data_IF_268624803947
#
_entry.id   IF_268624803947
#
_cell.length_a   1.000
_cell.length_b   1.000
_cell.length_c   1.000
_cell.angle_alpha   90.00
_cell.angle_beta   90.00
_cell.angle_gamma   90.00
#
_symmetry.space_group_name_H-M   'P 1'
#
loop_
_entity.id
_entity.type
_entity.pdbx_description
1 polymer ?
#
# COMPACT_ATOMS: atom_id res chain seq x y z
N UNK A 1 -11.99 -9.07 -11.55
CA UNK A 1 -11.33 -7.46 -12.72
C UNK A 1 -12.00 -6.18 -13.06
N UNK A 2 -12.73 -6.64 -14.13
CA UNK A 2 -13.82 -5.23 -14.22
C UNK A 2 -14.88 -4.98 -13.39
N UNK A 3 -14.74 -5.79 -12.18
CA UNK A 3 -15.88 -5.39 -11.26
C UNK A 3 -15.46 -4.55 -10.31
N UNK A 4 -14.23 -4.62 -9.86
CA UNK A 4 -13.61 -4.39 -8.99
C UNK A 4 -12.98 -3.11 -9.50
N UNK A 5 -12.04 -2.33 -10.71
CA UNK A 5 -11.94 -1.59 -11.38
C UNK A 5 -12.82 -0.67 -11.16
N UNK A 6 -14.05 -1.15 -11.68
CA UNK A 6 -15.24 -0.50 -12.26
C UNK A 6 -15.82 0.18 -10.54
N UNK A 7 -15.52 -0.55 -9.81
CA UNK A 7 -16.17 -0.41 -7.95
C UNK A 7 -15.40 1.10 -7.97
N UNK A 8 -14.08 0.77 -8.28
CA UNK A 8 -12.85 1.72 -7.51
C UNK A 8 -12.64 2.96 -8.40
N UNK A 9 -12.97 3.30 -9.80
CA UNK A 9 -13.08 4.43 -10.50
C UNK A 9 -14.31 5.21 -9.92
N UNK A 10 -15.35 4.33 -9.92
CA UNK A 10 -16.97 4.72 -9.51
C UNK A 10 -16.72 5.71 -8.19
N UNK A 11 -16.42 5.14 -7.26
CA UNK A 11 -15.39 6.09 -5.80
C UNK A 11 -14.65 7.16 -6.08
N UNK A 12 -14.07 7.35 -7.19
CA UNK A 12 -13.21 8.72 -7.94
C UNK A 12 -14.29 9.88 -8.43
N UNK A 13 -14.89 9.09 -9.19
CA UNK A 13 -15.77 10.17 -9.61
C UNK A 13 -17.18 10.45 -8.98
N UNK A 14 -17.61 9.93 -8.23
CA UNK A 14 -18.24 10.42 -6.81
C UNK A 14 -17.77 10.91 -5.56
N UNK A 15 -16.46 11.14 -6.07
CA UNK A 15 -15.98 11.49 -4.53
C UNK A 15 -15.98 11.15 -3.28
N UNK A 16 -16.31 9.92 -3.14
CA UNK A 16 -16.16 9.34 -2.15
C UNK A 16 -14.91 8.23 -1.93
N UNK A 17 -14.27 9.29 -1.24
CA UNK A 17 -12.89 8.78 -0.85
C UNK A 17 -11.94 8.88 0.79
N UNK A 18 -13.08 8.38 1.40
CA UNK A 18 -13.09 8.63 2.39
C UNK A 18 -11.25 8.15 3.30
N UNK A 19 -11.20 7.26 2.72
CA UNK A 19 -9.67 6.82 2.90
C UNK A 19 -8.45 7.81 2.46
N UNK A 20 -8.31 8.76 1.52
CA UNK A 20 -7.77 9.67 0.94
C UNK A 20 -7.59 11.04 1.98
N UNK A 21 -6.59 11.20 2.58
CA UNK A 21 -6.00 11.84 3.18
C UNK A 21 -5.20 13.40 3.21
N UNK A 22 -5.27 13.87 1.26
CA UNK A 22 -4.79 14.85 1.47
C UNK A 22 -3.62 14.88 1.19
N UNK A 23 -2.53 14.11 1.89
CA UNK A 23 -1.07 13.84 2.05
C UNK A 23 -0.64 12.63 2.29
N UNK A 24 0.92 12.49 2.33
CA UNK A 24 1.34 11.29 2.38
C UNK A 24 1.40 11.10 4.32
N UNK A 25 1.01 10.03 4.72
CA UNK A 25 0.81 9.50 6.05
C UNK A 25 2.32 9.97 7.04
N UNK A 26 2.10 10.13 8.41
CA UNK A 26 3.56 10.24 9.23
C UNK A 26 4.50 9.10 9.05
N UNK A 27 3.59 7.92 9.46
CA UNK A 27 4.51 7.04 9.34
C UNK A 27 5.39 6.77 8.45
N UNK A 28 4.84 6.25 7.20
CA UNK A 28 5.33 6.68 6.05
C UNK A 28 6.51 7.72 5.58
N UNK A 29 6.42 8.80 6.11
CA UNK A 29 7.46 9.54 5.98
C UNK A 29 8.16 9.41 6.82
N UNK A 30 8.02 9.11 8.29
CA UNK A 30 9.10 8.88 9.19
C UNK A 30 10.28 7.81 8.36
N UNK A 31 9.41 6.75 8.27
CA UNK A 31 9.93 5.97 7.53
C UNK A 31 11.08 5.95 6.11
N UNK A 32 10.63 6.68 5.25
CA UNK A 32 11.19 6.98 3.84
C UNK A 32 12.39 8.34 4.57
N UNK A 33 12.33 9.01 5.49
CA UNK A 33 13.23 10.14 6.03
C UNK A 33 14.35 9.09 6.43
N UNK A 34 14.54 7.69 6.55
CA UNK A 34 15.81 7.16 7.48
C UNK A 34 15.92 6.62 6.47
N UNK A 35 15.50 6.39 4.91
CA UNK A 35 16.20 5.43 4.37
C UNK A 35 17.02 6.49 3.32
N UNK A 36 18.34 5.87 3.08
CA UNK A 36 19.43 6.59 2.63
C UNK A 36 19.76 5.97 1.50
N UNK A 37 19.66 5.03 1.12
CA UNK A 37 19.88 4.46 -0.59
C UNK A 37 19.16 5.06 -1.45
N UNK A 38 18.84 6.26 -1.74
CA UNK A 38 17.63 6.84 -2.57
C UNK A 38 17.44 5.66 -4.28
N UNK A 39 18.19 5.04 -4.51
CA UNK A 39 18.37 4.19 -6.23
C UNK A 39 17.99 2.89 -5.76
N UNK A 40 17.10 2.74 -4.27
CA UNK A 40 16.73 1.20 -4.34
C UNK A 40 14.97 1.81 -5.25
N UNK A 41 14.01 0.28 -6.16
CA UNK A 41 13.51 0.33 -6.72
C UNK A 41 12.30 0.19 -5.67
N UNK A 42 11.27 0.95 -5.79
CA UNK A 42 10.31 1.16 -4.68
C UNK A 42 8.88 1.01 -5.35
N UNK A 43 7.82 -0.09 -4.81
CA UNK A 43 6.09 0.26 -5.08
C UNK A 43 5.35 0.55 -4.43
N UNK A 44 4.24 1.41 -4.67
CA UNK A 44 3.53 1.64 -3.95
C UNK A 44 2.20 0.90 -4.52
N UNK A 45 1.34 -0.41 -3.94
CA UNK A 45 0.48 -0.76 -4.92
C UNK A 45 -0.85 -0.54 -3.82
N UNK A 46 -1.85 -0.33 -4.70
CA UNK A 46 -3.51 1.03 -4.53
C UNK A 46 -3.07 1.99 -4.17
N UNK A 47 -2.03 2.69 -4.95
CA UNK A 47 -1.89 3.77 -4.47
C UNK A 47 -2.63 5.15 -4.56
N UNK A 48 -3.27 5.31 -4.69
CA UNK A 48 -4.86 6.31 -4.76
C UNK A 48 -4.15 7.41 -5.50
N UNK A 49 -4.25 8.43 -4.84
CA UNK A 49 -3.91 9.54 -5.29
C UNK A 49 -1.97 9.86 -4.65
N UNK A 50 -1.39 8.68 -4.62
CA UNK A 50 0.18 8.62 -4.22
C UNK A 50 0.49 9.68 -3.78
N UNK A 51 0.25 10.30 -2.70
CA UNK A 51 1.06 11.24 -1.37
C UNK A 51 2.08 10.73 -1.17
N UNK A 52 2.39 9.40 -0.68
CA UNK A 52 3.51 8.51 -0.48
C UNK A 52 4.82 8.91 -1.58
N UNK A 53 4.42 8.21 -3.00
CA UNK A 53 5.02 8.45 -3.71
C UNK A 53 5.21 9.40 -4.45
N UNK A 54 4.50 10.82 -3.95
CA UNK A 54 4.95 11.95 -4.33
C UNK A 54 6.19 12.78 -3.41
N UNK A 55 6.09 12.26 -2.05
CA UNK A 55 7.11 12.70 -1.12
C UNK A 55 8.25 12.11 -1.18
N UNK A 56 8.11 10.68 -1.62
CA UNK A 56 9.45 10.18 -2.10
C UNK A 56 10.30 10.33 -3.51
N UNK A 57 9.37 11.19 -4.64
CA UNK A 57 9.94 11.68 -5.76
C UNK A 57 10.70 13.20 -5.39
N UNK A 58 9.96 13.81 -4.15
CA UNK A 58 10.73 15.10 -3.72
C UNK A 58 11.46 15.21 -2.61
N UNK A 59 11.87 13.42 -2.28
CA UNK A 59 13.05 13.33 -1.54
C UNK A 59 14.26 12.81 -2.44
N UNK A 60 14.40 12.94 -3.75
CA UNK A 60 14.98 12.48 -4.68
C UNK A 60 15.28 10.75 -4.66
N UNK A 61 13.74 10.11 -4.73
CA UNK A 61 13.90 8.63 -5.09
C UNK A 61 13.74 8.43 -6.50
N UNK A 62 14.23 8.27 -7.41
CA UNK A 62 14.50 8.60 -8.61
C UNK A 62 13.72 7.03 -9.28
N UNK A 63 13.19 5.98 -8.45
CA UNK A 63 13.02 4.66 -8.74
C UNK A 63 11.55 4.09 -7.80
N UNK A 64 11.07 4.77 -8.04
CA UNK A 64 9.01 5.18 -7.22
C UNK A 64 8.57 4.60 -8.50
N UNK A 65 7.58 3.37 -8.44
CA UNK A 65 6.64 2.59 -9.07
C UNK A 65 5.30 3.11 -8.21
N UNK A 66 4.18 3.36 -8.97
CA UNK A 66 2.70 3.02 -8.54
C UNK A 66 1.65 2.55 -8.86
N UNK A 67 1.16 1.85 -8.77
CA UNK A 67 0.22 1.10 -9.11
C UNK A 67 -1.15 0.88 -8.60
N UNK A 68 -2.12 1.48 -9.66
CA UNK A 68 -3.63 1.49 -9.18
C UNK A 68 -4.64 0.74 -10.10
N UNK A 69 -5.48 0.07 -9.99
CA UNK A 69 -6.52 -0.54 -10.43
C UNK A 69 -7.58 0.65 -11.61
N UNK A 70 -7.25 1.39 -10.55
CA UNK A 70 -8.25 3.19 -11.22
C UNK A 70 -7.21 4.02 -11.99
N UNK A 71 -7.90 4.14 -13.19
CA UNK A 71 -6.56 5.49 -14.02
C UNK A 71 -7.54 6.52 -13.25
N UNK A 72 -8.06 7.20 -12.52
CA UNK A 72 -8.51 8.23 -12.21
C UNK A 72 -7.62 9.05 -11.44
N UNK A 73 -7.02 8.29 -9.74
CA UNK A 73 -6.14 8.73 -9.46
C UNK A 73 -4.91 9.08 -9.97
N UNK A 74 -4.41 7.85 -10.90
CA UNK A 74 -2.93 7.89 -11.48
C UNK A 74 -2.85 9.16 -12.53
N UNK A 75 -3.90 9.65 -12.92
CA UNK A 75 -4.11 10.83 -13.80
C UNK A 75 -3.86 12.36 -12.83
N UNK A 76 -4.79 12.04 -11.55
CA UNK A 76 -4.38 12.82 -10.83
C UNK A 76 -2.68 13.45 -9.79
N UNK A 77 -2.23 12.49 -9.64
CA UNK A 77 -0.97 12.68 -9.38
C UNK A 77 -0.07 12.89 -10.75
N UNK A 78 -0.56 12.40 -11.82
CA UNK A 78 0.67 12.62 -13.04
C UNK A 78 0.52 14.36 -13.29
N UNK A 79 -0.88 14.78 -13.10
CA UNK A 79 -1.05 16.10 -13.34
C UNK A 79 -0.27 17.14 -12.44
N UNK A 80 -0.18 16.27 -10.80
CA UNK A 80 0.66 17.07 -9.92
C UNK A 80 1.85 17.36 -10.05
N UNK A 81 2.41 16.04 -10.78
CA UNK A 81 3.78 15.71 -10.89
C UNK A 81 4.28 15.50 -12.20
N UNK A 82 4.38 16.63 -12.99
CA UNK A 82 4.34 16.01 -14.49
C UNK A 82 5.89 15.55 -14.73
N UNK A 83 7.02 16.17 -13.50
CA UNK A 83 7.72 15.25 -14.26
C UNK A 83 7.88 13.86 -13.76
N UNK A 84 7.13 13.07 -13.26
CA UNK A 84 7.58 11.74 -12.83
C UNK A 84 7.31 10.51 -13.84
N UNK A 85 8.08 10.21 -14.00
CA UNK A 85 7.71 9.17 -15.40
C UNK A 85 7.03 8.46 -15.61
N UNK A 86 6.62 8.40 -16.64
CA UNK A 86 5.03 7.26 -17.42
C UNK A 86 5.35 5.94 -17.00
N UNK A 87 6.40 5.68 -17.43
CA UNK A 87 7.25 4.26 -17.53
C UNK A 87 6.75 3.84 -15.57
N UNK A 88 6.54 4.43 -14.97
CA UNK A 88 6.58 4.05 -13.51
C UNK A 88 5.31 4.17 -13.03
N UNK A 89 4.14 5.03 -13.66
CA UNK A 89 2.86 5.15 -13.55
C UNK A 89 2.24 3.41 -13.93
N UNK A 90 1.66 2.72 -13.25
CA UNK A 90 0.91 1.44 -13.49
C UNK A 90 -0.22 0.93 -13.36
N UNK A 91 -1.59 1.21 -14.60
CA UNK A 91 -2.67 0.94 -14.46
C UNK A 91 -2.82 -0.57 -14.37
N UNK A 92 -3.09 -1.01 -13.47
CA UNK A 92 -3.18 -2.83 -13.44
C UNK A 92 -3.82 -3.26 -12.12
N UNK A 93 -4.16 -4.54 -11.85
CA UNK A 93 -4.86 -5.52 -11.20
C UNK A 93 -3.61 -6.15 -10.27
N UNK A 94 -3.57 -6.20 -9.37
CA UNK A 94 -2.64 -6.04 -8.40
C UNK A 94 -1.95 -7.60 -8.14
N UNK A 95 -3.07 -8.43 -8.37
CA UNK A 95 -2.52 -9.70 -8.19
C UNK A 95 -2.17 -10.49 -9.67
N UNK A 96 -2.44 -9.49 -10.85
CA UNK A 96 -1.76 -10.08 -12.46
C UNK A 96 -0.74 -8.85 -12.54
N UNK A 97 0.16 -8.05 -11.93
CA UNK A 97 1.02 -7.24 -11.96
C UNK A 97 2.22 -7.95 -11.34
N UNK A 98 3.20 -7.81 -12.37
CA UNK A 98 4.78 -8.04 -12.04
C UNK A 98 5.53 -7.52 -12.01
N UNK A 99 6.80 -7.46 -11.13
CA UNK A 99 8.14 -6.86 -11.32
C UNK A 99 9.21 -7.25 -10.16
N UNK A 100 9.91 -6.68 -9.31
CA UNK A 100 11.03 -6.97 -8.67
C UNK A 100 11.48 -5.85 -7.26
N UNK A 101 10.68 -5.56 -6.86
CA UNK A 101 11.31 -4.53 -6.08
C UNK A 101 12.17 -4.65 -4.92
N UNK A 102 13.07 -3.86 -4.41
CA UNK A 102 13.61 -3.44 -3.28
C UNK A 102 12.78 -3.08 -1.85
N UNK A 103 11.31 -2.47 -1.98
CA UNK A 103 10.96 -2.05 -1.26
C UNK A 103 9.67 -2.05 -1.59
N UNK A 104 8.38 -2.66 -0.95
CA UNK A 104 7.01 -2.29 -1.40
C UNK A 104 6.46 -1.53 0.05
N UNK A 105 6.03 -0.05 -0.17
CA UNK A 105 5.44 0.85 1.04
C UNK A 105 3.84 0.48 0.73
N UNK A 106 3.11 -0.27 1.86
CA UNK A 106 1.43 -0.62 2.15
C UNK A 106 1.25 0.47 2.69
N UNK A 107 -0.05 1.16 2.09
CA UNK A 107 -0.58 2.45 3.20
C UNK A 107 -1.74 2.16 3.15
N UNK A 108 -2.54 1.22 3.85
CA UNK A 108 -3.85 0.24 4.25
C UNK A 108 -4.51 0.13 2.66
N UNK A 109 -3.78 -0.54 1.83
CA UNK A 109 -4.24 -1.05 0.92
C UNK A 109 -5.27 -2.64 1.13
N UNK A 110 -4.39 -3.48 2.24
CA UNK A 110 -4.34 -4.89 2.24
C UNK A 110 -6.18 -4.81 2.82
N UNK A 111 -6.86 -4.12 3.57
CA UNK A 111 -7.94 -3.22 3.57
C UNK A 111 -9.07 -3.30 2.63
N UNK A 112 -8.61 -2.93 1.22
CA UNK A 112 -9.55 -2.87 -0.01
C UNK A 112 -9.53 -4.77 -0.35
N UNK A 113 -9.65 -5.40 -0.11
CA UNK A 113 -9.92 -6.74 -0.32
C UNK A 113 -10.78 -7.38 0.51
N UNK A 114 -12.05 -7.67 -0.31
CA UNK A 114 -12.62 -9.02 0.61
C UNK A 114 -12.21 -9.91 1.59
N UNK A 115 -12.31 -10.17 2.80
CA UNK A 115 -11.50 -10.76 3.94
C UNK A 115 -11.67 -12.53 3.97
N UNK A 116 -11.94 -12.61 2.38
CA UNK A 116 -11.71 -14.20 2.52
C UNK A 116 -10.58 -14.52 2.18
N UNK A 117 -10.16 -15.85 3.33
CA UNK A 117 -8.83 -16.73 3.24
C UNK A 117 -8.06 -16.74 2.02
N UNK A 118 -8.54 -17.10 0.87
CA UNK A 118 -7.91 -16.88 -0.06
C UNK A 118 -7.41 -15.45 -0.78
N UNK A 119 -7.73 -14.53 -0.56
CA UNK A 119 -7.64 -13.18 -1.13
C UNK A 119 -6.35 -12.71 -0.29
N UNK A 120 -6.67 -13.06 0.84
CA UNK A 120 -5.61 -12.57 2.23
C UNK A 120 -4.21 -13.49 2.39
N UNK A 121 -4.34 -14.51 1.76
CA UNK A 121 -3.38 -15.81 1.94
C UNK A 121 -2.54 -14.94 0.14
N UNK A 122 -3.47 -15.14 -0.65
CA UNK A 122 -2.70 -14.38 -2.26
C UNK A 122 -2.58 -12.97 -2.19
N UNK A 123 -2.95 -12.57 -1.98
CA UNK A 123 -1.91 -11.06 -0.99
C UNK A 123 -0.79 -11.24 -0.60
N UNK A 124 -0.05 -11.75 0.25
CA UNK A 124 0.79 -11.89 1.48
C UNK A 124 1.60 -12.46 0.58
N UNK A 125 1.24 -13.68 -0.29
CA UNK A 125 2.12 -14.28 -1.16
C UNK A 125 2.74 -13.21 -2.57
N UNK A 126 1.55 -12.76 -3.22
CA UNK A 126 2.31 -12.03 -4.25
C UNK A 126 2.70 -10.49 -3.90
N UNK A 127 2.94 -10.02 -2.66
CA UNK A 127 3.67 -8.83 -1.95
C UNK A 127 5.18 -9.96 -1.71
N UNK A 128 5.22 -11.01 -1.50
CA UNK A 128 6.13 -11.14 -1.54
C UNK A 128 6.86 -11.84 -3.14
N UNK A 129 6.37 -12.47 -4.22
CA UNK A 129 6.84 -13.00 -5.33
C UNK A 129 7.03 -11.52 -5.97
N UNK A 130 6.22 -10.06 -5.57
CA UNK A 130 6.89 -8.84 -6.45
C UNK A 130 8.08 -8.19 -5.24
N UNK A 131 9.19 -9.09 -4.30
CA UNK A 131 10.11 -8.33 -3.85
C UNK A 131 10.99 -9.22 -4.36
N UNK A 132 12.25 -9.03 -4.38
CA UNK A 132 13.84 -9.56 -4.52
C UNK A 132 14.20 -9.88 -2.98
N UNK A 133 14.98 -11.10 -3.00
CA UNK A 133 15.63 -11.56 -1.84
C UNK A 133 15.54 -10.82 -1.01
N UNK A 134 15.62 -10.97 0.16
CA UNK A 134 15.68 -9.89 1.30
C UNK A 134 15.24 -8.54 1.29
N UNK A 135 14.40 -8.35 0.29
CA UNK A 135 13.59 -7.05 0.07
C UNK A 135 12.45 -7.06 1.06
N UNK A 136 11.62 -5.48 1.09
CA UNK A 136 11.26 -5.48 2.54
C UNK A 136 9.74 -4.34 2.35
N UNK A 137 8.75 -5.22 2.99
CA UNK A 137 7.48 -4.72 2.74
C UNK A 137 7.31 -3.91 4.26
N UNK A 138 7.00 -2.72 4.39
CA UNK A 138 6.64 -1.46 5.17
C UNK A 138 5.72 -0.58 4.84
N UNK A 139 4.56 -0.94 5.75
CA UNK A 139 3.59 0.25 5.70
C UNK A 139 2.68 -0.08 7.07
N UNK A 140 1.05 0.54 6.60
CA UNK A 140 0.37 0.99 8.25
C UNK A 140 -0.97 -0.05 7.62
N UNK A 141 -1.53 -0.83 8.24
CA UNK A 141 -2.28 -1.42 8.22
C UNK A 141 -3.63 -1.13 9.64
N UNK A 142 -4.86 -1.27 9.23
CA UNK A 142 -5.67 -0.93 9.98
C UNK A 142 -5.79 -2.15 11.40
N UNK A 143 -5.92 -1.58 12.69
CA UNK A 143 -6.53 -2.67 13.62
C UNK A 143 -7.43 -1.89 14.21
N UNK A 144 -8.73 -2.57 13.02
CA UNK A 144 -10.24 -2.29 13.55
C UNK A 144 -10.54 -3.97 13.49
N UNK A 145 -11.85 -3.84 14.41
CA UNK A 145 -12.72 -5.30 14.27
C UNK A 145 -13.15 -5.78 12.47
N UNK A 146 -13.06 -6.79 12.62
CA UNK A 146 -13.16 -7.80 11.26
C UNK A 146 -15.15 -7.23 11.17
N UNK A 147 -15.51 -6.51 10.49
CA UNK A 147 -17.01 -6.72 9.90
C UNK A 147 -17.48 -7.71 8.88
N UNK A 148 -18.59 -8.22 9.61
CA UNK A 148 -18.97 -9.30 8.48
C UNK A 148 -20.11 -8.60 7.13
N UNK A 149 -19.83 -7.64 7.33
CA UNK A 149 -20.28 -6.84 6.21
C UNK A 149 -19.38 -6.66 4.93
N UNK A 150 -19.83 -7.58 3.80
CA UNK A 150 -18.83 -7.60 2.79
C UNK A 150 -18.80 -6.68 2.19
N UNK A 151 -19.93 -5.37 2.27
CA UNK A 151 -19.76 -4.31 1.24
C UNK A 151 -19.16 -3.12 1.68
N UNK A 152 -18.45 -3.13 3.15
CA UNK A 152 -18.45 -2.22 3.84
C UNK A 152 -16.83 -1.70 3.91
N UNK A 153 -16.53 -1.55 3.17
CA UNK A 153 -15.10 -1.36 3.57
C UNK A 153 -14.29 -0.20 4.04
N UNK A 154 -13.37 0.19 4.99
CA UNK A 154 -12.03 -0.54 4.75
C UNK A 154 -12.44 -2.14 5.58
N UNK A 155 -11.91 -2.61 5.20
CA UNK A 155 -12.30 -4.15 5.58
C UNK A 155 -11.66 -4.48 6.98
N UNK A 156 -11.63 -4.74 8.35
CA UNK A 156 -10.76 -4.64 9.16
C UNK A 156 -9.45 -6.12 9.47
N UNK A 157 -8.57 -5.51 10.41
CA UNK A 157 -8.12 -6.96 10.60
C UNK A 157 -7.10 -6.33 11.84
N UNK A 158 -6.96 -7.61 12.42
CA UNK A 158 -5.99 -7.59 13.77
C UNK A 158 -4.18 -7.96 13.43
N UNK A 159 -3.50 -7.62 14.74
CA UNK A 159 -2.14 -8.20 14.60
C UNK A 159 -2.09 -9.47 14.46
N UNK A 160 -2.37 -10.39 15.06
CA UNK A 160 -2.91 -11.51 15.24
C UNK A 160 -2.83 -12.15 13.08
N UNK A 161 -4.01 -11.74 13.22
CA UNK A 161 -4.75 -12.38 11.67
C UNK A 161 -3.61 -11.83 10.73
N UNK A 162 -2.94 -10.72 10.52
CA UNK A 162 -2.19 -10.10 9.51
C UNK A 162 -0.93 -11.12 9.86
N UNK A 163 -0.25 -11.17 11.23
CA UNK A 163 0.58 -12.40 11.07
C UNK A 163 0.75 -13.44 11.00
N UNK A 164 -0.32 -14.26 10.62
CA UNK A 164 -0.77 -15.65 10.22
C UNK A 164 -0.21 -15.82 9.00
N UNK A 165 -0.98 -14.47 7.93
CA UNK A 165 -0.70 -14.46 6.16
C UNK A 165 0.99 -14.52 5.94
N UNK A 166 1.18 -12.91 6.50
CA UNK A 166 2.77 -12.33 6.15
C UNK A 166 3.66 -13.68 6.41
N UNK A 167 3.56 -14.24 8.16
CA UNK A 167 4.63 -14.98 8.36
C UNK A 167 5.25 -15.99 7.64
N UNK A 168 3.92 -16.11 6.77
CA UNK A 168 4.11 -17.85 5.84
C UNK A 168 5.12 -17.13 4.67
N UNK A 169 5.51 -16.04 4.34
CA UNK A 169 6.01 -15.65 3.38
C UNK A 169 7.48 -14.54 4.07
N UNK A 170 7.62 -13.77 5.06
CA UNK A 170 7.94 -12.72 5.69
C UNK A 170 8.55 -13.09 7.23
N UNK A 171 9.76 -12.69 7.10
CA UNK A 171 10.31 -12.20 8.78
C UNK A 171 9.91 -10.93 8.98
N UNK A 172 8.71 -10.72 10.14
CA UNK A 172 8.60 -9.65 11.09
C UNK A 172 9.88 -9.18 11.61
N UNK A 173 10.24 -8.04 11.42
CA UNK A 173 10.93 -7.12 11.69
C UNK A 173 10.42 -6.78 13.10
N UNK A 174 9.67 -5.53 12.57
CA UNK A 174 8.47 -4.95 13.88
C UNK A 174 7.40 -4.88 13.40
N UNK A 175 5.95 -4.81 14.21
CA UNK A 175 4.76 -4.91 13.68
C UNK A 175 4.12 -4.53 15.13
N UNK A 176 3.77 -3.44 15.64
CA UNK A 176 3.35 -2.65 16.52
C UNK A 176 2.01 -1.70 16.46
N UNK A 177 1.44 -1.23 17.12
CA UNK A 177 0.63 -0.04 17.40
C UNK A 177 1.16 1.39 16.62
N UNK A 178 0.49 1.88 15.42
CA UNK A 178 1.67 2.90 14.61
C UNK A 178 0.74 4.07 16.14
N UNK A 179 2.33 4.60 16.53
CA UNK A 179 2.43 5.69 17.60
C UNK A 179 2.31 7.04 17.56
N UNK A 180 2.81 7.29 15.90
CA UNK A 180 2.43 8.77 15.28
C UNK A 180 1.22 8.62 13.90
N UNK A 181 0.47 7.61 14.26
CA UNK A 181 -0.69 7.84 13.09
C UNK A 181 -1.27 9.13 13.14
N UNK A 182 -2.27 9.46 11.65
CA UNK A 182 -2.90 10.91 12.00
C UNK A 182 -3.66 10.93 12.87
N UNK A 183 -4.31 12.18 13.46
CA UNK A 183 -4.94 12.19 14.54
C UNK A 183 -6.56 12.00 14.29
N UNK A 184 -7.18 11.50 12.89
CA UNK A 184 -8.58 10.89 12.58
C UNK A 184 -8.07 9.23 12.94
N UNK A 185 -7.12 8.61 12.77
CA UNK A 185 -6.67 7.16 12.73
C UNK A 185 -5.98 7.24 13.81
N UNK A 186 -6.07 7.67 15.10
CA UNK A 186 -4.58 7.20 16.32
C UNK A 186 -5.46 6.35 17.26
N UNK A 187 -4.38 4.98 16.93
CA UNK A 187 -5.18 4.00 17.82
C UNK A 187 -6.05 2.75 17.15
N UNK A 188 -5.64 2.95 15.62
CA UNK A 188 -6.33 1.62 14.85
C UNK A 188 -5.98 1.68 13.80
N UNK A 189 -4.35 1.90 13.67
CA UNK A 189 -2.48 1.33 13.22
C UNK A 189 -2.25 0.58 13.92
N UNK A 190 -1.63 -0.53 12.98
CA UNK A 190 -0.44 -1.15 13.13
C UNK A 190 0.59 -0.67 12.06
N UNK A 191 1.55 -0.44 12.45
CA UNK A 191 3.21 0.17 11.27
C UNK A 191 3.74 -0.79 11.73
N UNK A 192 4.52 -1.67 10.57
CA UNK A 192 5.16 -3.02 10.14
C UNK A 192 6.45 -2.76 9.34
N UNK A 193 7.19 -3.62 9.54
CA UNK A 193 8.76 -3.76 8.63
C UNK A 193 8.63 -5.63 9.01
N UNK A 194 8.66 -5.61 7.13
CA UNK A 194 8.59 -7.48 7.07
C UNK A 194 9.65 -7.59 6.11
N UNK A 195 10.50 -8.47 6.39
CA UNK A 195 11.46 -8.99 5.08
C UNK A 195 11.24 -9.81 4.45
N UNK A 196 11.10 -10.50 3.13
CA UNK A 196 10.95 -11.23 2.60
C UNK A 196 11.75 -12.35 2.73
N UNK A 197 11.44 -13.70 3.08
CA UNK A 197 12.44 -14.91 3.55
C UNK A 197 13.29 -15.32 2.25
N UNK A 198 14.08 -15.99 1.93
CA UNK A 198 15.01 -16.66 1.20
C UNK A 198 14.05 -17.68 0.52
#
# INVERSE_FOLDING_TARGET
>A
MKEEQNYWTQRYHDQQTGWDIGYASTPIKEYVDQLKDKSIKILIPGAGNAYEAEYLWKKGFDNVHILDISVVPLKQFKIRNPDFPDTHIHQADFFEFHGQYDLIIEQTFFCSFVPTETNRNEYAKHMAELLKPKGKLAGVWFDIPLTNDMEKRPFGGTKVLYTNYLNKYFKTITFDRCYNSIPPRQGSELYGIFQKMS
#
